data_IF_494729075358
#
_entry.id   IF_494729075358
#
_cell.length_a   1.000
_cell.length_b   1.000
_cell.length_c   1.000
_cell.angle_alpha   90.00
_cell.angle_beta   90.00
_cell.angle_gamma   90.00
#
_symmetry.space_group_name_H-M   'P 1'
#
loop_
_entity.id
_entity.type
_entity.pdbx_description
1 polymer ?
#
# COMPACT_ATOMS: atom_id res chain seq x y z
N UNK A 1 -19.42 9.45 -22.83
CA UNK A 1 -18.03 9.55 -22.22
C UNK A 1 -17.81 8.53 -21.27
N UNK A 2 -17.64 7.39 -20.78
CA UNK A 2 -17.34 6.72 -19.51
C UNK A 2 -15.59 7.35 -19.36
N UNK A 3 -15.09 7.21 -17.95
CA UNK A 3 -14.19 7.23 -18.11
C UNK A 3 -13.79 6.81 -16.10
N UNK A 4 -12.78 6.01 -16.38
CA UNK A 4 -12.41 4.79 -15.85
C UNK A 4 -10.64 5.66 -14.91
N UNK A 5 -10.50 5.65 -13.56
CA UNK A 5 -9.71 6.02 -12.89
C UNK A 5 -9.52 4.78 -11.89
N UNK A 6 -7.94 4.56 -11.86
CA UNK A 6 -7.36 3.76 -11.29
C UNK A 6 -6.31 4.11 -10.45
N UNK A 7 -6.37 4.20 -9.16
CA UNK A 7 -5.39 4.56 -7.92
C UNK A 7 -4.40 3.05 -8.34
N UNK A 8 -3.35 3.28 -8.70
CA UNK A 8 -2.45 1.33 -8.85
C UNK A 8 -1.53 2.39 -7.16
N UNK A 9 -1.96 1.69 -5.90
CA UNK A 9 -0.68 1.97 -4.84
C UNK A 9 0.35 0.80 -4.33
N UNK A 10 1.09 1.51 -3.75
CA UNK A 10 2.00 0.68 -3.15
C UNK A 10 1.46 -0.66 -2.55
N UNK A 11 0.69 -0.55 -1.75
CA UNK A 11 -0.40 -1.22 -0.63
C UNK A 11 -1.51 -1.83 -1.32
N UNK A 12 -2.21 -0.87 -1.36
CA UNK A 12 -3.72 -1.65 -1.87
C UNK A 12 -4.23 -0.58 -3.54
N UNK A 13 -5.26 -1.00 -4.18
CA UNK A 13 -5.72 -0.20 -5.62
C UNK A 13 -6.71 -0.40 -5.73
N UNK A 14 -7.52 0.82 -6.04
CA UNK A 14 -9.03 1.18 -6.15
C UNK A 14 -9.18 1.10 -7.69
N UNK A 15 -10.59 0.98 -8.09
CA UNK A 15 -10.89 1.37 -9.53
C UNK A 15 -12.23 2.06 -9.18
N UNK A 16 -12.48 3.23 -9.92
CA UNK A 16 -14.15 3.80 -10.33
C UNK A 16 -14.27 3.75 -11.52
N UNK A 17 -15.39 4.35 -12.08
CA UNK A 17 -15.68 4.91 -13.38
C UNK A 17 -16.46 6.34 -13.07
N UNK A 18 -16.56 6.91 -13.97
CA UNK A 18 -17.80 8.03 -14.18
C UNK A 18 -18.10 8.47 -14.68
N UNK A 19 -19.28 8.38 -15.10
CA UNK A 19 -20.46 8.70 -15.89
C UNK A 19 -20.56 9.74 -16.97
N UNK A 20 -20.55 11.03 -16.25
CA UNK A 20 -20.10 12.65 -16.61
C UNK A 20 -21.00 13.41 -15.27
N UNK A 21 -21.68 12.38 -14.34
CA UNK A 21 -22.57 12.82 -13.63
C UNK A 21 -21.92 12.09 -11.96
N UNK A 22 -22.05 10.71 -12.18
CA UNK A 22 -21.84 10.03 -11.01
C UNK A 22 -20.31 9.11 -10.96
N UNK A 23 -19.38 9.14 -9.92
CA UNK A 23 -18.55 8.11 -9.54
C UNK A 23 -19.19 7.34 -8.80
N UNK A 24 -18.55 5.29 -9.97
CA UNK A 24 -19.44 4.40 -9.02
C UNK A 24 -18.13 3.69 -8.75
N UNK A 25 -17.75 3.29 -7.22
CA UNK A 25 -16.94 2.48 -7.23
C UNK A 25 -17.00 1.31 -7.07
N UNK A 26 -16.11 -0.01 -8.10
CA UNK A 26 -16.15 -0.83 -7.85
C UNK A 26 -14.57 -1.99 -6.69
N UNK A 27 -16.13 -2.82 -5.90
CA UNK A 27 -15.37 -3.28 -4.78
C UNK A 27 -14.91 -4.53 -5.27
N UNK A 28 -13.71 -5.17 -4.64
CA UNK A 28 -13.66 -6.43 -4.50
C UNK A 28 -14.44 -7.57 -4.74
N UNK A 29 -13.93 -8.63 -4.73
CA UNK A 29 -15.12 -9.61 -4.57
C UNK A 29 -15.36 -10.05 -3.43
N UNK A 30 -14.53 -9.76 -2.03
CA UNK A 30 -14.58 -9.82 -0.48
C UNK A 30 -15.60 -8.35 -0.19
N UNK A 31 -16.22 -7.45 -1.11
CA UNK A 31 -16.64 -6.68 -0.87
C UNK A 31 -16.07 -5.29 0.11
N UNK A 32 -14.62 -5.24 -0.64
CA UNK A 32 -14.10 -4.10 0.40
C UNK A 32 -13.49 -3.28 -1.44
N UNK A 33 -13.71 -1.95 -0.69
CA UNK A 33 -13.32 -0.86 -1.71
C UNK A 33 -12.05 -0.30 -2.28
N UNK A 34 -11.07 -1.32 -1.96
CA UNK A 34 -9.98 -1.52 -2.53
C UNK A 34 -9.64 -3.00 -2.27
N UNK A 35 -8.41 -3.27 -3.14
CA UNK A 35 -7.99 -4.54 -3.54
C UNK A 35 -6.26 -5.07 -3.10
N UNK A 36 -5.49 -5.31 -2.24
CA UNK A 36 -4.58 -5.10 -2.03
C UNK A 36 -3.71 -5.62 -3.39
N UNK A 37 -2.67 -4.76 -3.21
CA UNK A 37 -1.47 -5.09 -4.44
C UNK A 37 -0.51 -6.27 -4.22
N UNK A 38 -1.04 -7.36 -4.46
CA UNK A 38 0.06 -8.45 -4.41
C UNK A 38 -0.79 -9.62 -5.16
N UNK A 39 0.20 -10.66 -5.23
CA UNK A 39 0.23 -11.51 -6.43
C UNK A 39 1.08 -12.63 -5.48
N UNK A 40 -0.24 -13.86 -5.57
CA UNK A 40 0.87 -15.05 -5.14
C UNK A 40 0.84 -16.06 -6.39
N UNK A 41 1.55 -16.80 -6.19
CA UNK A 41 1.47 -18.18 -7.17
C UNK A 41 2.17 -19.19 -6.40
N UNK A 42 1.23 -20.58 -7.37
CA UNK A 42 1.45 -21.91 -6.35
C UNK A 42 1.19 -22.63 -7.66
N UNK A 43 1.52 -23.91 -7.32
CA UNK A 43 1.10 -24.82 -8.12
C UNK A 43 -0.07 -25.58 -8.65
N UNK A 44 -1.29 -24.51 -8.47
CA UNK A 44 -2.56 -24.45 -8.80
C UNK A 44 -2.72 -23.41 -9.31
N UNK A 45 -2.10 -22.52 -9.40
CA UNK A 45 -2.40 -21.05 -9.97
C UNK A 45 -1.91 -19.88 -9.73
N UNK A 46 -2.38 -18.36 -10.08
CA UNK A 46 -2.18 -16.94 -9.80
C UNK A 46 -3.33 -16.61 -8.63
N UNK A 47 -3.27 -15.89 -7.74
CA UNK A 47 -3.93 -15.32 -7.36
C UNK A 47 -3.65 -13.61 -6.43
N UNK A 48 -4.69 -12.74 -6.67
CA UNK A 48 -4.39 -11.25 -6.46
C UNK A 48 -5.44 -10.82 -5.55
N UNK A 49 -4.60 -10.03 -5.21
CA UNK A 49 -5.47 -9.12 -4.47
C UNK A 49 -5.37 -9.51 -2.52
N UNK A 50 -6.43 -9.89 -1.86
CA UNK A 50 -6.67 -10.09 -0.95
C UNK A 50 -6.12 -11.27 -0.24
N UNK A 51 -6.55 -12.53 -1.00
CA UNK A 51 -5.82 -13.98 -0.74
C UNK A 51 -4.70 -14.29 -0.90
N UNK A 52 -3.91 -13.32 -2.10
CA UNK A 52 -2.82 -13.12 -2.10
C UNK A 52 -1.92 -12.64 -1.08
N UNK A 53 -2.43 -11.56 -0.59
CA UNK A 53 -1.75 -10.60 0.34
C UNK A 53 -2.03 -11.40 1.73
N UNK A 54 -2.72 -12.05 2.08
CA UNK A 54 -2.98 -13.30 3.06
C UNK A 54 -2.22 -14.23 3.27
N UNK A 55 -1.74 -15.10 2.16
CA UNK A 55 -0.76 -16.00 1.45
C UNK A 55 0.31 -15.78 1.57
N UNK A 56 1.11 -14.34 1.11
CA UNK A 56 2.05 -13.41 1.64
C UNK A 56 2.82 -13.75 3.12
N UNK A 57 2.03 -13.48 3.99
CA UNK A 57 2.82 -13.53 5.08
C UNK A 57 2.98 -15.12 5.28
N UNK A 58 2.49 -16.30 5.04
CA UNK A 58 2.84 -17.74 5.44
C UNK A 58 3.72 -18.17 4.36
N UNK A 59 3.61 -17.65 2.69
CA UNK A 59 4.68 -18.32 1.77
C UNK A 59 5.20 -17.30 1.06
N UNK A 60 6.32 -16.12 1.89
CA UNK A 60 6.58 -14.87 0.60
C UNK A 60 7.72 -15.06 -0.10
N UNK A 61 8.65 -16.35 -0.45
CA UNK A 61 9.25 -17.03 -1.33
C UNK A 61 7.93 -17.25 -2.67
N UNK A 62 7.01 -17.11 -2.48
CA UNK A 62 5.67 -17.05 -3.74
C UNK A 62 4.66 -15.89 -4.05
N UNK A 63 5.21 -14.75 -2.95
CA UNK A 63 4.58 -13.58 -3.53
C UNK A 63 5.32 -12.08 -3.33
N UNK A 64 4.75 -11.32 -4.65
CA UNK A 64 5.19 -10.26 -4.72
C UNK A 64 4.21 -9.19 -4.20
N UNK A 65 4.55 -8.49 -3.21
CA UNK A 65 4.29 -7.18 -2.43
C UNK A 65 5.06 -5.98 -2.90
N UNK A 66 4.61 -4.88 -2.55
CA UNK A 66 5.23 -3.80 -2.37
C UNK A 66 6.27 -3.44 -3.72
N UNK A 67 5.69 -4.04 -5.06
CA UNK A 67 6.57 -3.58 -5.95
C UNK A 67 6.98 -3.01 -6.78
N UNK A 68 5.27 -1.69 -6.68
CA UNK A 68 5.66 -0.45 -7.03
C UNK A 68 6.68 0.48 -6.73
N UNK A 69 7.37 0.09 -5.42
CA UNK A 69 8.76 0.69 -5.31
C UNK A 69 9.66 0.40 -6.25
N UNK A 70 9.83 -0.58 -6.82
CA UNK A 70 10.81 -0.66 -8.31
C UNK A 70 10.28 -0.36 -9.57
N UNK A 71 9.21 -0.10 -9.40
CA UNK A 71 8.97 0.65 -10.50
C UNK A 71 9.68 1.61 -11.08
N UNK A 72 10.47 1.37 -12.70
CA UNK A 72 11.18 2.14 -13.55
C UNK A 72 12.95 2.16 -13.31
N UNK A 73 12.81 0.90 -12.19
CA UNK A 73 14.21 0.08 -12.46
C UNK A 73 14.47 -1.03 -12.82
N UNK A 74 15.72 -1.62 -13.13
CA UNK A 74 15.77 -3.24 -13.47
C UNK A 74 15.71 -4.29 -12.50
N UNK A 75 15.22 -3.86 -11.30
CA UNK A 75 15.45 -4.68 -10.15
C UNK A 75 14.30 -5.97 -10.45
N UNK A 76 14.43 -6.96 -10.66
CA UNK A 76 13.78 -8.77 -10.48
C UNK A 76 12.67 -8.35 -9.34
N UNK A 77 11.52 -8.62 -8.87
CA UNK A 77 11.17 -9.28 -8.21
C UNK A 77 11.01 -10.51 -8.37
N UNK A 78 11.98 -11.36 -7.32
CA UNK A 78 12.43 -12.50 -7.36
C UNK A 78 11.55 -13.67 -6.28
N UNK A 79 10.99 -14.34 -6.56
CA UNK A 79 9.89 -15.86 -5.98
C UNK A 79 10.74 -17.00 -6.18
N UNK A 80 11.42 -17.04 -5.09
CA UNK A 80 12.48 -18.47 -5.03
C UNK A 80 12.16 -19.55 -5.18
N UNK A 81 10.32 -19.65 -5.10
CA UNK A 81 9.55 -20.99 -5.27
C UNK A 81 9.21 -21.14 -6.24
N UNK A 82 9.18 -20.29 -7.75
CA UNK A 82 8.94 -20.11 -8.60
C UNK A 82 9.37 -20.14 -9.40
N UNK A 83 9.37 -20.44 -10.57
CA UNK A 83 11.29 -20.64 -11.40
C UNK A 83 10.45 -19.42 -12.69
N UNK A 84 10.25 -18.54 -11.98
CA UNK A 84 10.17 -17.73 -13.17
C UNK A 84 10.30 -16.05 -12.21
N UNK A 85 10.85 -15.11 -12.94
CA UNK A 85 10.99 -13.73 -11.77
C UNK A 85 10.16 -13.10 -12.93
N UNK A 86 9.59 -12.00 -11.82
CA UNK A 86 8.71 -10.75 -12.30
C UNK A 86 9.15 -9.90 -12.52
N UNK A 87 9.05 -8.95 -13.22
CA UNK A 87 9.06 -7.57 -13.47
C UNK A 87 7.98 -6.94 -12.84
N UNK A 88 8.55 -5.83 -12.23
CA UNK A 88 7.67 -4.28 -11.27
C UNK A 88 6.35 -4.30 -12.38
N UNK A 89 6.65 -3.93 -13.48
CA UNK A 89 5.58 -3.65 -14.50
C UNK A 89 4.68 -4.90 -14.46
N UNK A 90 5.04 -5.86 -14.67
CA UNK A 90 4.03 -7.36 -15.00
C UNK A 90 3.20 -7.77 -13.52
N UNK A 91 4.07 -7.43 -12.43
CA UNK A 91 3.15 -7.20 -11.13
C UNK A 91 2.16 -6.14 -11.26
N UNK A 92 1.95 -4.83 -11.85
CA UNK A 92 1.10 -4.07 -12.12
C UNK A 92 0.42 -4.45 -12.90
N UNK A 93 0.61 -4.76 -14.12
CA UNK A 93 -0.53 -5.43 -14.99
C UNK A 93 -1.46 -6.37 -14.70
N UNK A 94 -0.51 -7.27 -13.42
CA UNK A 94 -1.38 -8.36 -13.03
C UNK A 94 -2.78 -7.55 -11.88
N UNK A 95 -2.37 -6.32 -10.73
CA UNK A 95 -3.43 -5.51 -10.42
C UNK A 95 -4.30 -4.64 -11.23
N UNK A 96 -3.44 -4.44 -12.58
CA UNK A 96 -4.46 -3.73 -13.04
C UNK A 96 -5.28 -4.65 -13.86
N UNK A 97 -5.20 -5.56 -14.83
CA UNK A 97 -6.16 -6.51 -15.00
C UNK A 97 -7.29 -7.43 -14.20
N UNK A 98 -6.68 -6.98 -12.61
CA UNK A 98 -7.50 -7.18 -11.91
C UNK A 98 -8.75 -6.53 -11.75
N UNK A 99 -8.25 -5.11 -11.18
CA UNK A 99 -9.15 -3.86 -11.07
C UNK A 99 -10.04 -3.76 -12.08
N UNK A 100 -9.73 -3.89 -13.72
CA UNK A 100 -10.44 -3.71 -14.70
C UNK A 100 -11.43 -4.59 -15.17
N UNK A 101 -11.00 -5.54 -14.52
CA UNK A 101 -11.82 -7.02 -14.82
C UNK A 101 -13.18 -6.59 -13.73
N UNK A 102 -13.22 -6.15 -12.71
CA UNK A 102 -14.76 -5.51 -11.77
C UNK A 102 -15.32 -4.50 -12.74
N UNK A 103 -14.92 -4.02 -13.71
CA UNK A 103 -15.90 -2.79 -14.38
C UNK A 103 -17.06 -3.71 -15.10
N UNK A 104 -18.15 -3.01 -14.56
CA UNK A 104 -19.03 -3.82 -16.05
C UNK A 104 -18.84 -4.33 -17.74
N UNK A 105 -19.74 -5.17 -18.33
CA UNK A 105 -18.99 -5.58 -19.77
C UNK A 105 -18.91 -4.22 -20.82
N UNK A 106 -20.08 -3.21 -20.39
CA UNK A 106 -19.95 -2.52 -21.42
C UNK A 106 -19.22 -1.04 -21.12
N UNK A 107 -18.86 -1.29 -19.65
CA UNK A 107 -17.42 -0.27 -19.55
C UNK A 107 -16.43 -1.21 -20.66
N UNK A 108 -16.06 -2.08 -19.89
CA UNK A 108 -14.75 -2.61 -20.44
C UNK A 108 -14.38 -2.94 -22.08
N UNK A 109 -15.61 -3.36 -22.33
CA UNK A 109 -15.49 -3.60 -24.41
C UNK A 109 -15.89 -2.12 -24.93
N UNK A 110 -16.00 -0.75 -24.41
CA UNK A 110 -16.37 0.49 -25.24
C UNK A 110 -14.94 1.07 -25.56
N UNK A 111 -14.57 1.16 -26.57
CA UNK A 111 -13.83 1.83 -27.47
C UNK A 111 -13.40 3.00 -27.13
N UNK A 112 -14.89 4.20 -26.17
CA UNK A 112 -14.98 5.26 -25.87
C UNK A 112 -14.42 5.52 -24.12
N UNK A 113 -13.45 4.89 -23.93
CA UNK A 113 -13.90 4.63 -22.30
C UNK A 113 -12.05 5.29 -22.35
N UNK A 114 -12.27 6.60 -21.54
CA UNK A 114 -11.08 7.44 -21.26
C UNK A 114 -10.43 6.74 -19.86
N UNK A 115 -9.50 5.96 -19.66
CA UNK A 115 -8.63 5.74 -18.43
C UNK A 115 -7.21 6.60 -18.31
N UNK A 116 -7.70 6.38 -16.71
CA UNK A 116 -6.64 7.67 -15.88
C UNK A 116 -5.92 6.94 -15.00
N UNK A 117 -4.80 6.23 -15.10
CA UNK A 117 -4.13 6.15 -13.59
C UNK A 117 -3.32 6.94 -13.06
N UNK A 118 -3.83 6.79 -11.33
CA UNK A 118 -2.81 8.28 -10.27
C UNK A 118 -1.43 7.80 -10.42
N UNK A 119 -0.51 8.53 -10.10
CA UNK A 119 1.07 8.15 -9.81
C UNK A 119 1.34 9.35 -9.05
N UNK A 120 2.74 9.19 -7.94
CA UNK A 120 2.75 10.30 -7.30
C UNK A 120 3.49 10.97 -7.90
N UNK A 121 3.17 12.13 -7.06
CA UNK A 121 3.87 13.62 -7.63
C UNK A 121 5.80 13.48 -7.79
N UNK A 122 6.21 12.81 -6.92
CA UNK A 122 7.56 12.75 -6.81
C UNK A 122 8.04 11.60 -8.00
N UNK A 123 7.29 10.82 -8.80
CA UNK A 123 7.41 10.04 -9.71
C UNK A 123 8.39 10.69 -11.36
N UNK A 124 9.47 10.20 -11.46
CA UNK A 124 10.68 10.66 -12.60
C UNK A 124 9.30 9.73 -13.69
N UNK A 125 10.65 10.20 -14.82
CA UNK A 125 9.69 9.98 -16.06
C UNK A 125 9.92 8.22 -16.36
N UNK A 126 11.36 8.01 -15.98
CA UNK A 126 11.46 6.45 -15.78
C UNK A 126 10.35 5.95 -14.94
N UNK A 127 9.80 6.05 -13.84
CA UNK A 127 8.55 5.25 -13.21
C UNK A 127 7.34 5.26 -13.93
N UNK A 128 6.81 7.08 -14.47
CA UNK A 128 5.73 6.83 -15.49
C UNK A 128 5.67 6.02 -16.72
N UNK A 129 6.70 5.82 -17.42
CA UNK A 129 6.84 5.21 -18.69
C UNK A 129 6.91 3.48 -18.25
N UNK A 130 7.39 3.55 -16.96
CA UNK A 130 7.13 1.91 -16.22
C UNK A 130 5.47 1.61 -15.90
N UNK A 131 4.34 2.74 -15.88
CA UNK A 131 3.44 2.53 -15.42
C UNK A 131 2.81 2.27 -16.93
N UNK A 132 3.05 2.99 -17.61
CA UNK A 132 2.51 2.82 -19.02
C UNK A 132 2.88 1.36 -19.79
N UNK A 133 3.57 1.24 -19.53
CA UNK A 133 4.17 -0.41 -19.76
C UNK A 133 2.90 -1.01 -19.27
N UNK A 134 3.31 -1.49 -17.27
CA UNK A 134 2.04 -2.20 -17.04
C UNK A 134 0.66 -2.12 -17.49
N UNK A 135 0.25 -0.73 -18.13
CA UNK A 135 -0.99 -0.44 -18.36
C UNK A 135 -1.14 -1.20 -20.06
N UNK A 136 -0.06 -1.21 -20.95
CA UNK A 136 0.24 -1.90 -21.82
C UNK A 136 0.25 -3.49 -22.06
N UNK A 137 0.62 -3.64 -20.79
CA UNK A 137 0.76 -5.48 -20.68
C UNK A 137 -0.20 -5.84 -20.02
N UNK A 138 -0.83 -5.17 -19.26
CA UNK A 138 -2.39 -5.24 -19.00
C UNK A 138 -3.60 -5.33 -20.45
N UNK A 139 -3.51 -4.59 -21.05
CA UNK A 139 -4.10 -4.35 -21.99
C UNK A 139 -5.98 -3.54 -21.88
N UNK A 140 -5.51 -2.79 -20.95
CA UNK A 140 -6.74 -1.50 -20.86
C UNK A 140 -7.21 -0.74 -21.36
N UNK A 141 -6.53 -0.38 -22.58
CA UNK A 141 -6.95 0.50 -23.59
C UNK A 141 -5.70 1.81 -23.90
N UNK A 142 -6.02 2.40 -23.60
CA UNK A 142 -5.61 4.31 -23.53
C UNK A 142 -5.37 4.50 -22.83
N UNK A 143 -4.48 4.65 -21.85
CA UNK A 143 -4.13 5.20 -20.96
C UNK A 143 -3.42 6.62 -20.41
N UNK A 144 -4.15 7.28 -19.67
CA UNK A 144 -3.32 8.69 -19.42
C UNK A 144 -2.67 8.71 -17.95
N UNK A 145 -2.18 8.95 -17.42
CA UNK A 145 -1.68 9.60 -16.15
C UNK A 145 -1.69 11.13 -15.50
N UNK A 146 -2.28 10.74 -14.42
CA UNK A 146 -2.77 11.93 -13.27
C UNK A 146 -1.81 11.68 -11.95
N UNK A 147 -1.14 12.71 -11.89
CA UNK A 147 -0.55 13.18 -10.04
C UNK A 147 -1.45 12.76 -8.92
N UNK A 148 -1.45 11.76 -7.92
CA UNK A 148 -2.27 12.00 -7.16
C UNK A 148 -2.65 12.92 -6.42
N UNK A 149 -1.91 13.71 -5.74
CA UNK A 149 -2.50 14.85 -5.20
C UNK A 149 -3.13 15.86 -6.31
N UNK A 150 -3.44 15.96 -7.23
CA UNK A 150 -3.62 16.58 -7.95
C UNK A 150 -5.39 15.79 -8.71
N UNK A 151 -5.21 14.49 -8.55
CA UNK A 151 -6.85 14.03 -8.11
C UNK A 151 -7.28 14.15 -7.16
N UNK A 152 -6.81 13.97 -5.70
CA UNK A 152 -7.04 14.58 -4.77
C UNK A 152 -7.89 15.38 -4.59
N UNK A 153 -7.37 16.69 -5.06
CA UNK A 153 -7.81 18.18 -5.10
C UNK A 153 -8.64 18.19 -5.99
N UNK A 154 -9.13 17.59 -7.12
CA UNK A 154 -10.09 17.57 -8.18
C UNK A 154 -11.31 16.66 -7.26
N UNK A 155 -11.21 15.48 -6.44
CA UNK A 155 -12.11 14.43 -5.82
C UNK A 155 -12.74 15.87 -4.77
N UNK A 156 -11.98 16.41 -3.74
CA UNK A 156 -12.69 17.71 -3.33
C UNK A 156 -13.70 18.91 -3.88
N UNK A 157 -13.04 19.49 -4.74
CA UNK A 157 -13.59 20.50 -5.51
C UNK A 157 -14.94 19.93 -6.12
N UNK A 158 -14.90 18.55 -6.95
CA UNK A 158 -16.41 18.32 -7.22
C UNK A 158 -17.27 18.21 -6.31
N UNK A 159 -16.91 18.07 -4.60
CA UNK A 159 -18.03 17.98 -3.54
C UNK A 159 -18.26 19.46 -3.41
N UNK A 160 -17.50 20.25 -3.11
CA UNK A 160 -17.22 21.65 -2.60
C UNK A 160 -17.49 22.65 -3.15
N UNK A 161 -17.24 22.68 -4.59
CA UNK A 161 -17.39 23.73 -5.70
C UNK A 161 -16.11 24.82 -5.42
N UNK A 162 -14.99 25.01 -4.57
CA UNK A 162 -14.59 25.86 -4.31
C UNK A 162 -13.05 25.99 -4.61
N UNK A 163 -12.62 27.30 -5.56
CA UNK A 163 -11.49 27.39 -5.39
C UNK A 163 -10.76 27.81 -4.26
N UNK A 164 -9.03 27.38 -3.98
CA UNK A 164 -8.63 27.75 -2.98
C UNK A 164 -7.52 27.13 -2.69
N UNK A 165 -6.68 27.01 -1.90
CA UNK A 165 -5.13 26.52 -1.21
C UNK A 165 -5.44 25.01 -0.66
N UNK A 166 -5.04 24.06 -1.45
CA UNK A 166 -5.04 22.78 -0.64
C UNK A 166 -3.28 22.22 -0.04
N UNK A 167 -3.52 21.69 1.02
CA UNK A 167 -2.54 20.57 1.49
C UNK A 167 -2.80 19.19 1.56
N UNK A 168 -2.30 18.42 0.56
CA UNK A 168 -2.37 17.09 0.42
C UNK A 168 -1.51 16.42 1.45
N UNK A 169 -1.53 15.80 2.05
CA UNK A 169 -0.93 14.19 3.04
C UNK A 169 -1.33 13.06 3.21
N UNK A 170 -1.04 12.48 2.06
CA UNK A 170 -1.08 11.24 1.71
C UNK A 170 0.00 10.05 2.56
N UNK A 171 -0.66 9.53 3.71
CA UNK A 171 0.60 8.50 4.47
C UNK A 171 -0.41 7.22 4.39
N UNK A 172 0.55 6.86 3.05
CA UNK A 172 0.21 5.85 2.65
C UNK A 172 0.99 4.43 3.27
N UNK A 173 1.35 2.83 2.81
CA UNK A 173 1.94 2.01 3.04
C UNK A 173 3.40 1.70 3.16
N UNK A 174 3.88 2.84 3.15
CA UNK A 174 5.29 3.03 3.18
C UNK A 174 5.60 4.73 2.50
N UNK A 175 5.11 5.26 2.47
CA UNK A 175 5.26 6.74 1.94
C UNK A 175 5.09 7.81 2.83
N UNK A 176 5.42 8.80 2.63
CA UNK A 176 4.59 9.51 3.62
C UNK A 176 4.19 11.01 1.96
N UNK A 177 3.75 11.70 0.75
CA UNK A 177 3.93 12.54 0.49
C UNK A 177 2.61 13.55 0.70
N UNK A 178 3.35 14.62 0.28
CA UNK A 178 2.86 16.49 0.82
C UNK A 178 3.33 16.94 -0.30
N UNK A 179 2.08 17.62 -0.71
CA UNK A 179 1.71 18.26 -1.76
C UNK A 179 0.76 19.85 -1.33
N UNK A 180 1.70 20.50 -1.52
CA UNK A 180 0.84 21.93 -1.31
C UNK A 180 -0.08 22.14 -3.24
N UNK A 181 -1.12 22.62 -3.19
CA UNK A 181 -1.81 22.94 -4.80
C UNK A 181 -3.07 24.00 -4.64
N UNK A 182 -2.89 24.48 -5.87
CA UNK A 182 -4.04 25.64 -5.69
C UNK A 182 -4.93 25.54 -6.73
N UNK A 183 -5.91 25.72 -6.48
CA UNK A 183 -7.42 25.60 -7.36
C UNK A 183 -7.85 27.03 -8.22
N UNK A 184 -8.06 27.08 -8.71
CA UNK A 184 -8.73 28.29 -9.78
C UNK A 184 -9.02 28.21 -10.99
N UNK A 185 -10.76 28.63 -10.81
CA UNK A 185 -11.40 28.79 -11.87
C UNK A 185 -11.19 27.07 -12.41
N UNK A 186 -11.27 26.04 -11.57
CA UNK A 186 -10.95 24.59 -12.04
C UNK A 186 -10.02 24.27 -12.63
N UNK A 187 -9.37 24.96 -12.28
CA UNK A 187 -7.50 24.13 -12.40
C UNK A 187 -6.64 23.96 -11.39
N UNK A 188 -6.07 22.93 -11.33
CA UNK A 188 -5.27 22.45 -10.15
C UNK A 188 -3.89 22.95 -10.74
N UNK A 189 -3.04 23.62 -9.68
CA UNK A 189 -1.87 23.71 -9.69
C UNK A 189 -1.07 23.19 -8.47
N UNK A 190 0.30 22.24 -8.90
CA UNK A 190 0.97 21.92 -7.73
C UNK A 190 1.97 23.12 -7.43
N UNK A 191 1.97 23.74 -6.16
CA UNK A 191 3.18 24.73 -5.80
C UNK A 191 4.16 24.49 -5.52
N UNK A 192 4.04 23.33 -4.88
CA UNK A 192 5.23 22.53 -3.88
C UNK A 192 4.74 21.34 -4.01
N UNK A 193 5.69 20.17 -3.45
CA UNK A 193 5.87 18.84 -2.95
C UNK A 193 6.81 18.59 -1.95
N UNK A 194 6.96 17.67 -0.95
CA UNK A 194 7.61 16.95 -0.08
C UNK A 194 7.47 15.54 0.25
N UNK A 195 7.94 14.90 1.21
CA UNK A 195 7.60 13.76 1.45
C UNK A 195 8.76 12.99 2.40
N UNK A 196 8.45 12.21 3.15
CA UNK A 196 9.47 11.34 3.73
C UNK A 196 9.21 9.76 3.13
N UNK A 197 10.30 9.25 2.79
CA UNK A 197 10.30 7.53 2.69
C UNK A 197 10.60 6.78 3.90
N UNK A 198 9.96 5.60 3.70
CA UNK A 198 10.01 5.12 5.09
C UNK A 198 9.64 5.80 6.30
N UNK A 199 8.34 6.27 5.99
CA UNK A 199 7.10 6.95 6.72
C UNK A 199 6.36 6.44 6.25
N UNK A 200 5.22 5.43 6.77
CA UNK A 200 4.31 4.50 6.49
C UNK A 200 3.28 3.49 7.18
N UNK A 201 2.63 3.01 6.86
CA UNK A 201 1.91 1.82 7.58
C UNK A 201 2.83 0.73 8.21
N UNK A 202 3.81 0.34 6.86
CA UNK A 202 4.53 -0.77 7.26
C UNK A 202 5.54 -0.48 8.08
N UNK A 203 6.06 0.89 8.29
CA UNK A 203 6.93 1.47 9.04
C UNK A 203 6.34 1.60 10.87
N UNK A 204 5.59 1.99 10.89
CA UNK A 204 4.70 1.49 12.26
C UNK A 204 4.69 0.29 12.21
N UNK A 205 4.32 -0.52 11.37
CA UNK A 205 4.16 -2.68 11.68
C UNK A 205 5.79 -2.96 12.00
N UNK A 206 6.98 -2.61 11.58
CA UNK A 206 7.71 -2.65 12.00
C UNK A 206 8.17 -1.89 13.07
N UNK A 207 7.91 -0.88 13.94
CA UNK A 207 8.11 -0.54 14.92
C UNK A 207 7.11 -1.20 16.34
N UNK A 208 6.06 -1.82 15.84
CA UNK A 208 5.22 -2.46 16.92
C UNK A 208 6.12 -3.87 16.67
N UNK A 209 6.44 -4.44 15.99
CA UNK A 209 7.36 -5.78 15.98
C UNK A 209 8.55 -6.11 16.69
N UNK A 210 9.22 -4.80 16.39
CA UNK A 210 10.59 -4.63 16.90
C UNK A 210 10.80 -3.94 18.39
N UNK A 211 9.61 -3.07 18.35
CA UNK A 211 9.39 -2.82 20.21
C UNK A 211 8.32 -3.39 21.23
N UNK A 212 7.42 -4.32 20.62
CA UNK A 212 6.71 -4.68 21.72
C UNK A 212 6.53 -6.44 21.42
N UNK A 213 6.47 -7.12 19.91
CA UNK A 213 6.57 -8.24 19.74
C UNK A 213 7.78 -8.89 20.31
N UNK A 214 9.04 -8.66 19.30
CA UNK A 214 10.41 -9.04 19.30
C UNK A 214 11.06 -9.49 20.91
N UNK A 215 11.10 -8.21 21.85
CA UNK A 215 10.86 -7.94 22.98
C UNK A 215 9.90 -9.49 24.20
N UNK A 216 8.79 -9.71 23.56
CA UNK A 216 7.94 -10.74 24.21
C UNK A 216 8.26 -11.88 24.10
N UNK A 217 8.80 -12.28 22.68
CA UNK A 217 9.70 -13.62 22.32
C UNK A 217 10.51 -13.73 22.72
N UNK A 218 11.58 -12.83 22.80
CA UNK A 218 12.92 -13.44 23.81
C UNK A 218 12.96 -13.61 24.97
N UNK A 219 11.50 -12.97 25.84
CA UNK A 219 11.35 -13.33 27.34
C UNK A 219 10.71 -14.71 27.31
N UNK A 220 9.81 -15.28 26.75
CA UNK A 220 9.12 -16.55 26.52
C UNK A 220 9.59 -17.77 25.99
N UNK A 221 10.64 -17.32 24.40
CA UNK A 221 11.45 -18.57 23.55
C UNK A 221 13.09 -18.49 24.00
N UNK A 222 13.35 -19.81 23.76
CA UNK A 222 14.75 -19.39 23.57
C UNK A 222 15.00 -19.22 21.99
N UNK A 223 15.04 -18.44 21.07
CA UNK A 223 14.97 -17.51 20.30
C UNK A 223 16.87 -17.09 19.92
N UNK A 224 17.79 -17.34 18.93
CA UNK A 224 18.94 -16.57 18.55
C UNK A 224 18.36 -15.25 18.29
N UNK A 225 19.45 -14.31 19.01
CA UNK A 225 19.46 -12.56 18.56
C UNK A 225 19.37 -12.06 17.47
N UNK A 226 19.51 -12.54 16.43
CA UNK A 226 19.33 -12.60 14.64
C UNK A 226 17.98 -13.91 13.89
N UNK A 227 17.13 -14.01 14.68
CA UNK A 227 16.22 -15.34 14.55
C UNK A 227 15.57 -14.67 13.39
N UNK A 228 15.14 -13.16 12.95
CA UNK A 228 14.31 -12.61 12.01
C UNK A 228 15.30 -13.25 10.82
N UNK A 229 16.94 -13.02 10.37
CA UNK A 229 17.56 -13.11 9.67
C UNK A 229 17.86 -14.76 9.13
N UNK A 230 17.26 -15.73 10.58
CA UNK A 230 18.04 -16.85 10.00
C UNK A 230 16.23 -17.53 9.37
N UNK A 231 16.76 -18.90 8.31
CA UNK A 231 16.19 -19.47 7.62
C UNK A 231 14.66 -20.37 8.49
N UNK A 232 15.36 -20.91 9.41
CA UNK A 232 13.85 -21.61 10.41
C UNK A 232 12.86 -20.56 10.99
N UNK A 233 13.56 -19.55 11.48
CA UNK A 233 12.31 -18.50 12.23
C UNK A 233 11.99 -17.57 10.93
N UNK A 234 12.80 -17.02 9.79
CA UNK A 234 12.01 -16.13 9.07
C UNK A 234 10.28 -16.52 8.93
N UNK A 235 9.78 -17.43 8.83
CA UNK A 235 8.47 -17.10 8.81
C UNK A 235 8.07 -16.54 10.25
N UNK A 236 8.44 -16.94 11.67
CA UNK A 236 7.81 -15.98 12.32
C UNK A 236 8.11 -15.10 12.70
N UNK A 237 9.03 -14.14 12.18
CA UNK A 237 8.78 -12.78 12.14
C UNK A 237 8.64 -12.11 11.18
N UNK A 238 8.22 -12.84 10.10
CA UNK A 238 7.42 -12.48 9.01
C UNK A 238 5.62 -12.37 9.58
N UNK A 239 5.11 -13.67 9.84
CA UNK A 239 3.63 -13.35 10.66
C UNK A 239 3.42 -12.89 11.57
N UNK A 240 4.55 -12.81 12.31
CA UNK A 240 4.24 -11.90 13.66
C UNK A 240 4.39 -10.61 13.13
N UNK A 241 5.04 -9.74 12.37
CA UNK A 241 4.40 -8.67 11.33
C UNK A 241 3.33 -8.24 10.48
N UNK A 242 2.96 -9.47 10.18
CA UNK A 242 1.40 -9.68 9.64
C UNK A 242 0.47 -9.15 10.76
N UNK A 243 0.87 -10.01 11.94
CA UNK A 243 -0.36 -9.93 13.35
C UNK A 243 0.05 -8.73 13.91
N UNK A 244 1.39 -8.00 13.88
CA UNK A 244 0.81 -6.52 14.01
C UNK A 244 0.33 -5.23 13.38
N UNK A 245 0.09 -5.83 11.72
CA UNK A 245 -0.12 -4.88 10.79
C UNK A 245 -1.87 -4.89 11.38
N UNK A 246 -2.16 -6.43 11.46
CA UNK A 246 -3.30 -6.82 11.89
C UNK A 246 -4.45 -6.02 13.23
N UNK A 247 -3.13 -5.87 14.27
CA UNK A 247 -3.10 -5.25 15.40
C UNK A 247 -3.81 -4.10 15.55
N UNK A 248 -3.15 -3.05 14.58
CA UNK A 248 -2.89 -1.62 14.19
C UNK A 248 -4.29 -1.23 13.78
N UNK A 249 -4.63 -2.08 12.69
CA UNK A 249 -6.16 -2.22 12.17
C UNK A 249 -7.18 -2.30 12.92
N UNK A 250 -7.31 -3.16 13.79
CA UNK A 250 -8.41 -2.97 15.09
C UNK A 250 -8.04 -1.76 15.49
N UNK A 251 -6.94 -1.24 16.71
CA UNK A 251 -6.96 -0.33 16.88
C UNK A 251 -7.10 0.88 16.11
N UNK A 252 -7.50 1.23 15.38
CA UNK A 252 -8.54 2.30 14.64
C UNK A 252 -9.64 2.42 14.89
N UNK A 253 -9.97 1.32 15.38
CA UNK A 253 -12.00 1.01 15.72
C UNK A 253 -11.90 0.92 17.59
N UNK A 254 -11.05 0.07 17.99
CA UNK A 254 -11.05 -0.52 19.16
C UNK A 254 -9.90 0.59 20.61
N UNK A 255 -10.24 0.30 21.47
CA UNK A 255 -9.01 0.96 22.32
C UNK A 255 -8.03 -0.31 22.60
N UNK A 256 -8.17 -1.96 22.45
CA UNK A 256 -7.18 -2.82 22.67
C UNK A 256 -7.49 -3.27 21.23
N UNK A 257 -6.28 -4.42 21.33
CA UNK A 257 -6.19 -5.22 20.18
C UNK A 257 -5.53 -6.32 21.09
N UNK A 258 -5.15 -7.84 20.09
CA UNK A 258 -4.00 -8.74 20.58
C UNK A 258 -3.38 -9.60 19.41
N UNK A 259 -1.89 -8.98 19.25
CA UNK A 259 -1.24 -9.63 18.73
C UNK A 259 -1.06 -10.91 18.85
N UNK A 260 -1.45 -11.80 17.70
CA UNK A 260 -1.96 -13.45 18.12
C UNK A 260 -1.40 -14.22 17.28
N UNK A 261 -0.73 -15.63 17.18
CA UNK A 261 -0.34 -16.52 16.44
C UNK A 261 -0.28 -17.73 16.93
N UNK A 262 -1.24 -18.67 16.77
CA UNK A 262 -1.38 -20.03 17.20
C UNK A 262 0.03 -20.94 17.26
N UNK A 263 0.46 -21.84 17.73
CA UNK A 263 1.38 -22.50 17.25
C UNK A 263 1.13 -23.65 16.09
N UNK A 264 -0.35 -23.82 15.49
CA UNK A 264 -0.90 -24.48 14.77
C UNK A 264 -0.35 -23.34 13.03
N UNK A 265 -0.73 -22.31 13.24
CA UNK A 265 0.20 -21.08 12.36
C UNK A 265 1.46 -21.39 11.60
N UNK A 266 2.25 -21.30 13.13
CA UNK A 266 3.41 -21.21 13.19
C UNK A 266 4.21 -22.29 12.61
N UNK A 267 3.78 -23.47 13.00
CA UNK A 267 4.43 -24.96 13.04
C UNK A 267 5.70 -24.70 13.40
N UNK A 268 6.08 -24.24 14.88
CA UNK A 268 7.46 -23.86 14.92
C UNK A 268 7.81 -24.18 16.00
N UNK A 269 9.50 -24.47 16.58
CA UNK A 269 9.73 -24.83 18.04
C UNK A 269 11.16 -23.77 18.07
N UNK A 270 11.37 -23.48 19.22
CA UNK A 270 12.07 -23.06 19.39
C UNK A 270 13.92 -23.68 19.72
N UNK A 271 14.74 -22.92 20.57
CA UNK A 271 16.33 -23.86 20.01
C UNK A 271 15.85 -25.32 21.64
N UNK A 272 15.05 -24.70 22.09
CA UNK A 272 14.20 -26.48 23.69
C UNK A 272 13.45 -27.07 23.07
N UNK A 273 13.29 -27.09 21.92
CA UNK A 273 11.74 -27.73 21.37
C UNK A 273 10.42 -27.03 21.67
N UNK A 274 10.12 -26.33 22.28
CA UNK A 274 9.36 -25.78 22.60
C UNK A 274 8.50 -24.91 21.62
N UNK A 275 6.91 -25.39 21.03
CA UNK A 275 6.30 -24.98 20.13
C UNK A 275 6.23 -23.26 20.49
N UNK A 276 6.07 -22.49 19.62
CA UNK A 276 6.49 -21.00 19.24
C UNK A 276 4.57 -20.86 18.90
N UNK A 277 4.16 -19.87 19.55
CA UNK A 277 3.00 -18.63 19.42
C UNK A 277 3.50 -17.66 19.53
N UNK A 278 2.25 -16.75 19.78
CA UNK A 278 2.89 -14.86 19.87
C UNK A 278 0.94 -14.65 20.41
N UNK A 279 0.93 -14.32 21.60
CA UNK A 279 -0.12 -13.62 22.36
C UNK A 279 0.33 -12.41 22.95
N UNK A 280 0.28 -11.28 22.49
CA UNK A 280 0.86 -9.77 23.08
C UNK A 280 -0.59 -8.85 22.91
N UNK A 281 -0.99 -8.91 24.18
CA UNK A 281 -2.14 -7.61 24.35
C UNK A 281 -1.36 -6.77 23.99
N UNK A 282 -2.17 -5.80 23.32
CA UNK A 282 -1.73 -4.23 22.27
C UNK A 282 -2.89 -3.36 22.50
N UNK A 283 -2.18 -1.44 22.98
CA UNK A 283 -3.27 -0.74 23.05
C UNK A 283 -2.97 0.24 22.13
N UNK A 284 -4.20 0.91 22.20
CA UNK A 284 -4.12 2.16 21.42
C UNK A 284 -2.87 3.15 21.77
N UNK A 285 -2.99 3.36 23.50
CA UNK A 285 -1.95 4.18 24.18
C UNK A 285 -0.59 4.10 23.54
N UNK A 286 -0.13 2.64 23.50
CA UNK A 286 0.85 2.08 23.49
C UNK A 286 1.17 2.04 21.75
N UNK A 287 0.22 2.40 20.97
CA UNK A 287 0.39 2.34 19.48
C UNK A 287 0.68 3.85 19.09
N UNK A 288 -0.06 5.05 19.91
CA UNK A 288 0.07 6.47 20.05
C UNK A 288 1.52 7.03 20.33
N UNK A 289 2.01 6.12 21.53
CA UNK A 289 3.42 6.86 21.87
C UNK A 289 4.21 5.77 21.22
N UNK A 290 4.37 4.86 20.46
CA UNK A 290 5.25 4.49 19.85
C UNK A 290 5.69 4.91 18.32
N UNK A 291 4.44 5.34 17.53
CA UNK A 291 4.65 6.42 16.55
C UNK A 291 4.11 7.92 16.25
N UNK A 292 4.11 8.43 17.14
CA UNK A 292 4.24 9.90 17.66
C UNK A 292 5.35 10.43 17.25
N UNK A 293 6.78 10.10 17.81
CA UNK A 293 7.65 10.63 16.60
C UNK A 293 7.85 11.01 15.36
N UNK A 294 7.41 9.45 14.76
CA UNK A 294 7.45 9.98 13.48
C UNK A 294 6.60 10.46 12.63
N UNK A 295 5.27 10.87 13.68
CA UNK A 295 4.04 11.79 13.01
C UNK A 295 4.71 13.27 13.27
N UNK A 296 5.01 13.55 14.57
CA UNK A 296 5.82 14.74 14.94
C UNK A 296 6.87 15.00 13.31
N UNK A 297 7.85 14.55 13.11
CA UNK A 297 8.77 14.21 11.65
C UNK A 297 7.94 14.62 10.25
N UNK A 298 6.44 13.81 10.27
CA UNK A 298 5.32 14.40 9.16
C UNK A 298 4.97 15.63 9.34
N UNK A 299 4.89 15.87 10.20
CA UNK A 299 4.05 17.43 10.96
C UNK A 299 4.93 18.74 10.09
N UNK A 300 6.53 18.48 10.45
CA UNK A 300 7.55 19.56 9.96
C UNK A 300 7.89 18.92 8.44
N UNK A 301 7.72 17.87 7.85
CA UNK A 301 7.95 17.87 6.10
C UNK A 301 6.58 18.95 5.44
N UNK A 302 5.65 18.61 6.40
CA UNK A 302 4.28 19.56 5.89
C UNK A 302 4.48 20.60 6.03
N UNK A 303 5.05 21.46 6.86
CA UNK A 303 5.19 22.96 7.57
C UNK A 303 6.27 23.37 6.63
N UNK A 304 7.48 22.10 6.37
CA UNK A 304 8.90 22.32 5.46
C UNK A 304 8.19 22.51 3.66
N UNK A 305 7.18 21.90 3.25
CA UNK A 305 6.72 21.75 2.04
C UNK A 305 5.88 23.38 1.96
N UNK A 306 4.75 24.06 2.61
CA UNK A 306 3.86 24.60 3.31
C UNK A 306 4.77 25.82 2.59
N UNK A 307 6.04 25.91 3.26
CA UNK A 307 7.18 27.49 3.16
C UNK A 307 7.77 27.08 1.38
N UNK A 308 7.86 25.87 1.09
CA UNK A 308 8.28 26.06 -0.30
C UNK A 308 7.29 26.49 -1.40
N UNK A 309 6.28 26.41 -1.06
CA UNK A 309 4.86 26.96 -1.88
C UNK A 309 4.87 28.40 -0.99
N UNK A 310 5.61 29.14 -0.25
CA UNK A 310 5.81 30.75 -0.20
C UNK A 310 4.60 31.23 0.91
N UNK A 311 4.02 30.00 1.99
CA UNK A 311 3.20 30.03 3.06
C UNK A 311 3.69 29.68 3.92
N UNK A 312 3.38 30.54 5.29
CA UNK A 312 3.72 30.36 6.81
C UNK A 312 2.51 29.58 7.25
N UNK A 313 2.94 28.27 8.14
CA UNK A 313 2.14 27.46 8.95
C UNK A 313 1.83 28.82 10.27
N UNK A 314 0.81 28.85 10.09
CA UNK A 314 -0.15 29.66 11.51
C UNK A 314 -0.29 28.39 12.20
#
# INVERSE_FOLDING_TARGET
MNYVGIDLGTTNSAICSYDGDTVHLYKSPEQHDVTPSAIFLDKRGKYVGSRAYASAAQFPERAAVKFKRFMGTSTPIDLPAVPRTLTPEECSAEILRVLFGYLPEEIRNSDEVGTVITVPAAFNQMQKDATMAAAAIAQIGQVALMQEPVAAVMSVMRQRKQDGLFCIYDLGGGTLDIAIAESTAGRVSLLAGGGIAMCGGADFDRQIFDAIVKPWLFQHFALPTDFGAQSRYKPLARMSLWASEKAKIELSQREESLISLSELELNLADENGRELYVDVPFKRQQLDDLIAPKLLESIEAARTTLRKAGYEPH
#
